data_IF_787363556259
#
_entry.id   IF_787363556259
#
_cell.length_a   1.000
_cell.length_b   1.000
_cell.length_c   1.000
_cell.angle_alpha   90.00
_cell.angle_beta   90.00
_cell.angle_gamma   90.00
#
_symmetry.space_group_name_H-M   'P 1'
#
loop_
_entity.id
_entity.type
_entity.pdbx_description
1 polymer ?
#
# COMPACT_ATOMS: atom_id res chain seq x y z
N UNK A 1 12.76 -7.78 26.60
CA UNK A 1 13.49 -7.29 25.77
C UNK A 1 12.60 -6.10 24.85
N UNK A 2 12.78 -4.86 25.10
CA UNK A 2 11.53 -4.12 24.80
C UNK A 2 11.85 -3.58 23.02
N UNK A 3 11.16 -4.71 22.08
CA UNK A 3 11.24 -4.82 20.98
C UNK A 3 10.69 -2.73 20.68
N UNK A 4 11.49 -1.89 20.17
CA UNK A 4 10.87 -1.00 19.78
C UNK A 4 9.57 -0.72 18.83
N UNK A 5 8.72 -0.10 18.80
CA UNK A 5 7.70 0.24 17.51
C UNK A 5 8.51 1.54 17.02
N UNK A 6 8.06 1.55 15.37
CA UNK A 6 9.30 2.10 14.66
C UNK A 6 9.47 3.70 14.67
N UNK A 7 10.12 4.22 14.47
CA UNK A 7 10.82 5.44 14.44
C UNK A 7 10.24 6.76 13.71
N UNK A 8 8.89 6.51 13.53
CA UNK A 8 7.79 7.72 12.96
C UNK A 8 7.22 7.67 14.41
N UNK A 9 7.20 8.90 14.89
CA UNK A 9 6.72 9.65 15.72
C UNK A 9 4.97 9.56 15.67
N UNK A 10 4.66 9.21 14.61
CA UNK A 10 3.37 8.92 14.21
C UNK A 10 2.58 7.18 15.12
N UNK A 11 1.79 7.09 15.76
CA UNK A 11 0.91 6.10 16.37
C UNK A 11 -0.13 5.70 14.97
N UNK A 12 0.19 4.22 14.99
CA UNK A 12 -0.90 3.67 14.21
C UNK A 12 -2.56 3.71 14.60
N UNK A 13 -2.93 3.42 13.64
CA UNK A 13 -4.55 3.85 14.11
C UNK A 13 -5.37 2.09 13.64
N UNK A 14 -5.63 1.37 14.67
CA UNK A 14 -6.66 0.23 14.59
C UNK A 14 -8.25 0.85 14.38
N UNK A 15 -8.51 -0.62 13.99
CA UNK A 15 -10.25 -0.43 14.04
C UNK A 15 -10.13 -2.12 14.71
N UNK A 16 -10.99 -1.83 16.01
CA UNK A 16 -11.51 -3.09 16.32
C UNK A 16 -12.95 -3.09 16.39
N UNK A 17 -13.92 -4.07 15.56
CA UNK A 17 -14.67 -4.59 15.49
C UNK A 17 -15.44 -6.32 16.48
N UNK A 18 -16.11 -5.92 17.49
CA UNK A 18 -16.38 -6.34 18.41
C UNK A 18 -17.97 -6.06 18.84
N UNK A 19 -19.04 -7.17 19.10
CA UNK A 19 -20.36 -6.72 19.29
C UNK A 19 -20.24 -6.90 20.80
N UNK A 20 -19.47 -7.18 21.34
CA UNK A 20 -19.87 -7.94 22.58
C UNK A 20 -18.75 -6.80 23.27
N UNK A 21 -19.55 -5.58 24.12
CA UNK A 21 -19.54 -4.46 24.56
C UNK A 21 -18.43 -4.45 25.65
N UNK A 22 -17.87 -5.78 26.38
CA UNK A 22 -17.01 -6.03 27.80
C UNK A 22 -16.18 -6.56 27.19
N UNK A 23 -16.04 -7.44 25.83
CA UNK A 23 -14.96 -7.85 25.15
C UNK A 23 -13.93 -6.44 24.30
N UNK A 24 -15.12 -5.97 24.10
CA UNK A 24 -14.59 -4.70 23.01
C UNK A 24 -13.74 -4.24 23.90
N UNK A 25 -14.75 -3.54 25.22
CA UNK A 25 -13.71 -2.97 26.35
C UNK A 25 -12.35 -3.08 26.61
N UNK A 26 -12.43 -4.79 27.05
CA UNK A 26 -11.27 -5.55 27.35
C UNK A 26 -9.66 -5.07 26.64
N UNK A 27 -10.38 -5.63 25.01
CA UNK A 27 -9.26 -5.76 23.82
C UNK A 27 -8.72 -3.76 23.96
N UNK A 28 -10.07 -2.83 23.96
CA UNK A 28 -9.28 -1.15 23.69
C UNK A 28 -8.52 -1.47 24.76
N UNK A 29 -8.55 -1.45 25.93
CA UNK A 29 -7.87 -1.12 27.14
C UNK A 29 -6.35 -1.44 26.70
N UNK A 30 -6.18 -2.59 26.37
CA UNK A 30 -4.56 -3.12 25.86
C UNK A 30 -4.28 -3.08 24.67
N UNK A 31 -5.17 -2.37 23.90
CA UNK A 31 -4.45 -1.79 22.77
C UNK A 31 -3.99 -0.27 22.78
N UNK A 32 -4.64 0.84 23.24
CA UNK A 32 -4.52 2.01 23.62
C UNK A 32 -2.97 2.74 24.02
N UNK A 33 -2.60 1.51 24.96
CA UNK A 33 -1.10 2.09 25.58
C UNK A 33 -0.42 2.08 24.16
N UNK A 34 -0.44 1.59 23.12
CA UNK A 34 0.39 1.30 21.43
C UNK A 34 -0.62 2.55 20.49
N UNK A 35 -1.59 2.49 20.56
CA UNK A 35 -2.65 2.32 19.14
C UNK A 35 -3.46 3.35 19.55
N UNK A 36 -3.86 4.13 18.04
CA UNK A 36 -5.36 4.56 18.52
C UNK A 36 -6.19 3.85 18.05
N UNK A 37 -6.88 3.33 18.91
CA UNK A 37 -8.23 2.55 18.68
C UNK A 37 -9.78 2.74 18.43
N UNK A 38 -10.05 2.93 17.37
CA UNK A 38 -11.59 3.03 16.79
C UNK A 38 -12.17 2.20 16.98
N UNK A 39 -13.03 2.45 17.67
CA UNK A 39 -14.21 0.87 18.20
C UNK A 39 -15.72 1.10 17.46
N UNK A 40 -16.20 -0.42 17.10
CA UNK A 40 -17.74 -0.82 16.55
C UNK A 40 -17.84 -1.84 17.08
N UNK A 41 -19.34 -1.70 16.56
CA UNK A 41 -20.16 -2.64 17.56
C UNK A 41 -20.90 -3.61 16.32
N UNK A 42 -20.89 -3.28 15.17
CA UNK A 42 -20.91 -4.56 13.87
C UNK A 42 -20.08 -4.27 12.79
N UNK A 43 -20.24 -5.42 11.97
CA UNK A 43 -19.60 -4.94 10.75
C UNK A 43 -19.71 -3.68 9.68
N UNK A 44 -21.14 -3.39 9.68
CA UNK A 44 -21.76 -2.58 9.00
C UNK A 44 -20.84 -0.75 9.52
N UNK A 45 -20.67 -0.71 11.09
CA UNK A 45 -20.35 0.74 11.28
C UNK A 45 -19.26 0.63 11.51
N UNK A 46 -18.25 -0.66 12.03
CA UNK A 46 -16.94 -0.89 11.37
C UNK A 46 -16.41 -0.51 9.36
N UNK A 47 -17.43 -0.81 8.55
CA UNK A 47 -16.82 -0.36 7.38
C UNK A 47 -16.84 0.84 6.97
N UNK A 48 -18.41 1.86 7.73
CA UNK A 48 -18.75 3.02 7.51
C UNK A 48 -17.36 4.08 8.12
N UNK A 49 -16.69 3.51 9.19
CA UNK A 49 -15.46 3.98 9.86
C UNK A 49 -14.48 3.95 8.88
N UNK A 50 -14.46 2.23 8.61
CA UNK A 50 -13.20 2.21 7.66
C UNK A 50 -12.84 2.83 6.23
N UNK A 51 -14.06 3.28 6.01
CA UNK A 51 -14.42 3.87 4.37
C UNK A 51 -14.00 5.40 4.83
N UNK A 52 -14.13 5.92 6.16
CA UNK A 52 -13.65 7.34 6.94
C UNK A 52 -12.36 7.60 7.10
N UNK A 53 -11.95 6.63 7.74
CA UNK A 53 -10.52 6.86 8.59
C UNK A 53 -9.32 6.18 7.80
N UNK A 54 -9.53 5.18 6.81
CA UNK A 54 -9.05 4.46 6.43
C UNK A 54 -7.68 3.87 7.45
N UNK A 55 -7.85 3.06 8.58
CA UNK A 55 -7.11 2.48 9.56
C UNK A 55 -5.74 1.88 8.93
N UNK A 56 -4.88 1.97 9.85
CA UNK A 56 -3.97 1.02 9.57
C UNK A 56 -3.44 -0.43 9.70
N UNK A 57 -4.65 -1.21 10.20
CA UNK A 57 -5.24 -2.67 10.42
C UNK A 57 -6.53 -2.35 11.29
N UNK A 58 -7.25 -3.78 10.87
CA UNK A 58 -8.30 -4.07 11.19
C UNK A 58 -8.42 -5.26 11.95
N UNK A 59 -8.88 -5.56 13.78
CA UNK A 59 -9.24 -6.42 14.21
C UNK A 59 -10.69 -7.05 14.38
N UNK A 60 -11.22 -7.95 13.74
CA UNK A 60 -12.50 -8.34 13.78
C UNK A 60 -12.88 -9.28 14.27
N UNK A 61 -13.93 -9.40 15.04
CA UNK A 61 -14.89 -10.76 15.59
C UNK A 61 -15.64 -10.87 14.42
N UNK A 62 -15.39 -12.35 14.13
CA UNK A 62 -16.96 -13.27 13.36
C UNK A 62 -17.93 -12.84 13.38
N UNK A 63 -18.28 -12.99 14.52
CA UNK A 63 -19.55 -13.20 15.53
C UNK A 63 -19.95 -11.87 15.59
N UNK A 64 -20.84 -11.28 14.25
CA UNK A 64 -21.80 -10.09 14.70
C UNK A 64 -22.95 -9.44 14.17
N UNK A 65 -23.34 -8.98 15.17
CA UNK A 65 -24.80 -8.78 14.32
C UNK A 65 -24.49 -7.81 13.24
N UNK A 66 -25.98 -7.64 11.89
CA UNK A 66 -26.19 -6.91 10.73
C UNK A 66 -24.98 -7.34 9.84
N UNK A 67 -23.71 -7.57 9.71
CA UNK A 67 -22.47 -8.22 9.20
C UNK A 67 -21.80 -8.37 9.93
N UNK A 68 -21.21 -9.95 9.25
CA UNK A 68 -20.26 -10.73 9.79
C UNK A 68 -18.82 -9.91 9.56
N UNK A 69 -17.71 -10.40 10.12
CA UNK A 69 -16.72 -10.06 10.48
C UNK A 69 -15.83 -10.77 8.97
N UNK A 70 -15.87 -12.08 8.35
CA UNK A 70 -16.08 -12.61 7.29
C UNK A 70 -16.67 -11.50 6.03
N UNK A 71 -17.83 -11.32 5.81
CA UNK A 71 -18.58 -10.17 5.00
C UNK A 71 -17.81 -9.19 5.32
N UNK A 72 -17.54 -8.36 6.70
CA UNK A 72 -16.59 -7.27 6.52
C UNK A 72 -15.34 -7.06 5.91
N UNK A 73 -14.36 -8.37 5.99
CA UNK A 73 -13.55 -8.39 5.87
C UNK A 73 -13.16 -9.04 3.88
N UNK A 74 -14.39 -9.46 3.37
CA UNK A 74 -14.44 -9.96 1.74
C UNK A 74 -14.86 -8.55 1.27
N UNK A 75 -15.34 -7.91 1.90
CA UNK A 75 -16.06 -6.33 1.41
C UNK A 75 -14.77 -5.40 1.39
N UNK A 76 -13.92 -5.26 2.59
CA UNK A 76 -12.54 -4.32 2.38
C UNK A 76 -11.82 -4.58 1.04
N UNK A 77 -11.31 -6.12 1.51
CA UNK A 77 -10.78 -6.51 0.35
C UNK A 77 -11.36 -6.47 -0.99
N UNK A 78 -12.67 -6.30 -1.65
CA UNK A 78 -12.87 -5.96 -2.63
C UNK A 78 -12.70 -4.65 -3.37
N UNK A 79 -12.69 -3.25 -1.98
CA UNK A 79 -13.20 -2.46 -2.51
C UNK A 79 -11.80 -1.28 -2.34
N UNK A 80 -11.22 -1.04 -3.59
CA UNK A 80 -10.14 -0.44 -4.07
C UNK A 80 -9.34 0.31 -3.17
N UNK A 81 -10.36 1.19 -2.00
CA UNK A 81 -9.80 2.33 -1.48
C UNK A 81 -9.20 1.10 -0.14
N UNK A 82 -9.92 0.03 0.09
CA UNK A 82 -9.77 -0.37 1.58
C UNK A 82 -8.73 -1.82 1.83
N UNK A 83 -8.58 -2.46 0.18
CA UNK A 83 -8.26 -3.62 0.07
C UNK A 83 -6.60 -3.86 0.67
N UNK A 84 -6.13 -2.79 0.69
CA UNK A 84 -4.74 -2.91 1.38
C UNK A 84 -4.54 -2.69 2.74
N UNK A 85 -5.59 -2.27 3.89
CA UNK A 85 -6.29 -2.42 4.77
C UNK A 85 -5.63 -3.71 5.42
N UNK A 86 -5.15 -4.45 6.08
CA UNK A 86 -4.69 -5.60 6.83
C UNK A 86 -6.17 -5.81 7.65
N UNK A 87 -6.16 -7.12 7.67
CA UNK A 87 -7.56 -7.66 8.43
C UNK A 87 -7.11 -9.12 9.55
N UNK A 88 -7.36 -9.03 11.03
CA UNK A 88 -7.03 -10.10 11.66
C UNK A 88 -8.33 -10.38 12.01
N UNK A 89 -8.55 -11.76 11.97
CA UNK A 89 -10.05 -12.30 12.32
C UNK A 89 -9.80 -12.88 13.57
N UNK A 90 -10.72 -12.38 14.75
CA UNK A 90 -10.73 -13.07 16.05
C UNK A 90 -12.29 -14.36 15.50
N UNK A 91 -11.65 -15.41 15.68
CA UNK A 91 -12.84 -16.66 15.78
C UNK A 91 -12.60 -17.54 17.11
N UNK A 92 -14.17 -17.97 17.25
CA UNK A 92 -14.23 -19.27 18.34
C UNK A 92 -13.45 -20.69 17.86
N UNK A 93 -12.93 -21.46 18.72
CA UNK A 93 -12.70 -22.79 17.95
C UNK A 93 -12.86 -23.76 17.36
N UNK A 94 -14.27 -23.82 17.33
CA UNK A 94 -15.66 -24.40 16.58
C UNK A 94 -15.52 -24.52 14.98
N UNK A 95 -15.08 -22.86 15.06
CA UNK A 95 -15.00 -22.52 13.31
C UNK A 95 -13.79 -22.15 12.77
N UNK A 96 -13.17 -23.22 12.88
CA UNK A 96 -11.55 -23.32 12.15
C UNK A 96 -11.93 -24.13 11.36
N UNK A 97 -12.61 -25.07 11.65
CA UNK A 97 -12.91 -25.72 10.31
C UNK A 97 -13.85 -25.37 9.11
N UNK A 98 -14.23 -23.85 9.36
CA UNK A 98 -14.96 -23.28 8.39
C UNK A 98 -13.44 -22.05 7.63
N UNK A 99 -12.16 -21.98 8.17
CA UNK A 99 -11.13 -21.71 8.23
C UNK A 99 -10.71 -21.47 6.74
N UNK A 100 -11.06 -23.03 5.83
CA UNK A 100 -10.83 -23.08 4.67
C UNK A 100 -11.59 -21.90 4.10
N UNK A 101 -12.70 -21.54 4.13
CA UNK A 101 -13.77 -20.84 3.69
C UNK A 101 -13.52 -19.37 3.91
N UNK A 102 -12.72 -19.27 5.04
CA UNK A 102 -12.27 -17.48 5.71
C UNK A 102 -10.89 -17.37 5.10
N UNK A 103 -10.03 -18.36 4.38
CA UNK A 103 -8.75 -17.93 3.25
C UNK A 103 -9.66 -17.41 2.01
N UNK A 104 -11.05 -17.58 1.44
CA UNK A 104 -11.82 -17.08 0.44
C UNK A 104 -11.68 -15.14 0.64
N UNK A 105 -11.96 -14.77 2.11
CA UNK A 105 -11.99 -13.29 1.66
C UNK A 105 -10.88 -12.85 2.05
N UNK A 106 -9.75 -13.49 2.45
CA UNK A 106 -8.26 -12.42 2.11
C UNK A 106 -7.69 -11.65 3.23
N UNK A 107 -8.18 -12.56 4.50
CA UNK A 107 -8.05 -11.79 5.90
C UNK A 107 -6.56 -12.37 6.02
N UNK A 108 -5.82 -11.19 6.96
CA UNK A 108 -4.09 -11.11 6.91
C UNK A 108 -3.47 -12.45 8.01
N UNK A 109 -4.42 -12.72 8.84
CA UNK A 109 -4.52 -13.51 10.09
C UNK A 109 -5.65 -13.53 10.41
N UNK A 110 -5.73 -14.58 11.63
CA UNK A 110 -6.51 -15.50 12.54
C UNK A 110 -5.85 -15.44 13.84
N UNK A 111 -7.39 -15.58 14.84
CA UNK A 111 -6.51 -15.68 16.27
C UNK A 111 -8.06 -16.35 16.54
N UNK A 112 -7.97 -17.52 17.37
CA UNK A 112 -8.56 -18.26 17.89
C UNK A 112 -8.61 -18.11 19.62
N UNK A 113 -10.27 -17.56 19.67
CA UNK A 113 -10.88 -17.31 20.98
C UNK A 113 -10.65 -19.14 21.82
N UNK A 114 -10.06 -18.55 23.27
CA UNK A 114 -9.48 -17.84 24.11
C UNK A 114 -8.34 -17.51 23.79
N UNK A 115 -7.84 -16.24 23.03
CA UNK A 115 -6.51 -15.69 23.33
C UNK A 115 -5.91 -14.94 24.00
N UNK A 116 -4.34 -14.89 24.43
CA UNK A 116 -3.18 -14.17 25.12
C UNK A 116 -3.49 -12.95 24.50
N UNK A 117 -3.71 -11.58 25.11
CA UNK A 117 -3.33 -9.75 24.65
C UNK A 117 -2.11 -10.11 24.22
N UNK A 118 -1.20 -10.80 24.31
CA UNK A 118 0.45 -10.73 24.02
C UNK A 118 0.35 -11.16 22.66
N UNK A 119 -0.08 -12.30 22.50
CA UNK A 119 -0.20 -12.73 21.13
C UNK A 119 -0.59 -11.83 20.44
N UNK A 120 -1.87 -11.46 20.15
CA UNK A 120 -2.60 -10.40 19.52
C UNK A 120 -1.98 -9.76 19.14
N UNK A 121 -0.79 -8.81 20.42
CA UNK A 121 -0.06 -7.74 20.03
C UNK A 121 1.15 -7.65 19.01
N UNK A 122 1.65 -9.39 19.45
CA UNK A 122 2.42 -9.50 18.68
C UNK A 122 2.43 -9.98 16.87
N UNK A 123 0.95 -10.13 16.95
CA UNK A 123 0.74 -10.29 15.37
C UNK A 123 0.27 -9.18 14.76
N UNK A 124 -0.42 -7.70 15.67
CA UNK A 124 -0.84 -6.48 14.55
C UNK A 124 0.97 -6.25 14.34
N UNK A 125 1.53 -6.33 15.29
CA UNK A 125 3.07 -5.85 15.28
C UNK A 125 3.83 -5.50 14.30
N UNK A 126 3.37 -7.72 13.92
CA UNK A 126 4.39 -8.22 12.67
C UNK A 126 3.54 -8.32 11.27
N UNK A 127 2.48 -7.72 11.44
CA UNK A 127 1.78 -7.43 10.60
C UNK A 127 2.29 -5.79 9.93
N UNK A 128 2.17 -5.10 11.05
CA UNK A 128 2.59 -3.16 10.57
C UNK A 128 4.20 -3.43 10.17
N UNK A 129 4.89 -4.08 10.78
CA UNK A 129 6.22 -3.96 10.42
C UNK A 129 6.74 -5.01 9.00
N UNK A 130 5.75 -5.96 8.66
CA UNK A 130 5.64 -6.49 7.64
C UNK A 130 5.26 -5.57 6.43
N UNK A 131 4.34 -4.61 6.48
CA UNK A 131 4.21 -3.44 5.59
C UNK A 131 5.35 -2.46 5.67
N UNK A 132 5.57 -1.98 6.67
CA UNK A 132 7.05 -1.19 6.48
C UNK A 132 7.95 -1.38 5.71
N UNK A 133 8.43 -2.74 6.04
CA UNK A 133 9.37 -3.41 5.05
C UNK A 133 9.00 -3.62 3.44
N UNK A 134 7.81 -3.83 3.17
CA UNK A 134 7.36 -3.58 1.88
C UNK A 134 7.39 -2.10 1.05
N UNK A 135 6.85 -1.49 1.99
CA UNK A 135 7.17 0.68 1.44
C UNK A 135 8.44 0.67 1.45
N UNK A 136 9.31 0.45 2.40
CA UNK A 136 10.95 0.70 2.13
C UNK A 136 11.54 0.03 0.43
N UNK A 137 10.58 -1.63 0.50
CA UNK A 137 11.68 -1.35 -1.16
C UNK A 137 10.81 -1.07 -2.05
N UNK A 138 9.16 -1.03 -2.14
CA UNK A 138 8.63 -0.52 -3.27
C UNK A 138 8.79 1.26 -3.28
N UNK A 139 10.03 2.16 -2.14
CA UNK A 139 10.11 3.57 -2.72
C UNK A 139 11.70 3.06 -3.41
N UNK A 140 12.06 1.90 -2.85
CA UNK A 140 13.46 1.97 -3.86
C UNK A 140 13.76 0.88 -5.22
N UNK A 141 12.67 0.10 -5.74
CA UNK A 141 12.47 -1.00 -6.31
C UNK A 141 11.05 -0.69 -7.32
N UNK A 142 10.93 0.26 -8.52
CA UNK A 142 10.40 0.84 -9.31
C UNK A 142 9.48 -0.16 -9.97
N UNK A 143 9.43 -1.42 -10.75
CA UNK A 143 9.26 -1.86 -11.17
C UNK A 143 7.72 -3.02 -10.76
N UNK A 144 7.04 -3.31 -11.56
CA UNK A 144 6.36 -4.43 -10.77
C UNK A 144 6.91 -5.63 -11.14
N UNK A 145 7.69 -5.90 -12.58
CA UNK A 145 7.99 -7.06 -12.55
C UNK A 145 9.25 -7.89 -11.59
N UNK A 146 9.53 -6.74 -10.85
CA UNK A 146 10.54 -7.05 -9.83
C UNK A 146 9.92 -7.24 -8.09
N UNK A 147 8.64 -7.42 -8.29
CA UNK A 147 7.80 -7.40 -6.86
C UNK A 147 7.01 -8.66 -6.95
N UNK A 148 7.93 -10.05 -7.02
CA UNK A 148 7.28 -11.24 -6.73
C UNK A 148 6.67 -11.17 -4.99
N UNK A 149 5.81 -10.26 -4.56
CA UNK A 149 5.49 -9.74 -3.57
C UNK A 149 4.05 -10.21 -3.62
N UNK A 150 3.44 -11.24 -2.62
CA UNK A 150 1.94 -11.96 -2.00
C UNK A 150 1.30 -10.15 -1.66
N UNK A 151 1.00 -9.24 -2.62
CA UNK A 151 -0.25 -8.16 -2.42
C UNK A 151 -1.49 -8.68 -2.58
N UNK A 152 -2.68 -7.73 -2.14
CA UNK A 152 -4.05 -8.29 -2.11
C UNK A 152 -4.09 -7.86 -3.88
N UNK A 153 -5.18 -8.58 -4.31
CA UNK A 153 -5.62 -8.10 -6.15
C UNK A 153 -6.05 -6.85 -5.94
N UNK A 154 -6.97 -5.76 -5.18
CA UNK A 154 -7.64 -5.06 -5.27
C UNK A 154 -6.25 -3.78 -5.02
N UNK A 155 -4.97 -4.00 -4.67
CA UNK A 155 -3.99 -3.17 -4.69
C UNK A 155 -2.66 -3.62 -5.99
N UNK A 156 -3.13 -4.12 -6.82
CA UNK A 156 -2.88 -4.85 -7.59
C UNK A 156 -3.19 -4.00 -9.15
N UNK A 157 -4.45 -4.39 -8.94
CA UNK A 157 -5.49 -3.21 -9.82
C UNK A 157 -5.16 -1.82 -9.59
N UNK A 158 -5.01 -1.44 -8.17
CA UNK A 158 -5.10 0.11 -8.38
C UNK A 158 -3.88 0.44 -9.14
N UNK A 159 -2.88 -0.22 -8.78
CA UNK A 159 -1.49 0.30 -8.76
C UNK A 159 -1.12 0.15 -10.59
N UNK A 160 -1.69 -0.81 -11.04
CA UNK A 160 -1.94 -0.98 -12.80
C UNK A 160 -2.97 0.07 -13.50
N UNK A 161 -4.06 0.28 -12.69
CA UNK A 161 -4.67 1.67 -13.00
C UNK A 161 -3.81 3.01 -13.03
N UNK A 162 -3.52 3.03 -11.66
CA UNK A 162 -2.53 4.36 -11.58
C UNK A 162 -1.22 4.29 -12.28
N UNK A 163 -0.46 3.32 -12.95
CA UNK A 163 0.65 3.32 -14.08
C UNK A 163 0.38 3.61 -15.00
N UNK A 164 -1.11 2.81 -15.50
CA UNK A 164 -1.71 3.50 -17.06
C UNK A 164 -2.18 4.48 -17.31
N UNK A 165 -3.10 5.35 -15.83
CA UNK A 165 -2.73 6.70 -15.99
C UNK A 165 -1.60 7.61 -16.32
N UNK A 166 -0.75 7.34 -15.80
CA UNK A 166 0.56 7.69 -15.70
C UNK A 166 1.30 7.86 -17.01
N UNK A 167 1.53 6.35 -17.82
CA UNK A 167 1.81 5.94 -19.41
C UNK A 167 0.94 6.70 -20.11
N UNK A 168 -0.56 7.14 -20.11
CA UNK A 168 -1.34 7.61 -21.05
C UNK A 168 -0.87 9.33 -21.19
N UNK A 169 -0.56 9.66 -20.01
CA UNK A 169 -0.22 11.15 -20.28
C UNK A 169 1.30 11.42 -19.56
N UNK A 170 2.50 10.62 -19.78
CA UNK A 170 3.39 10.67 -20.07
C UNK A 170 4.28 11.80 -20.63
N UNK A 171 3.44 12.19 -21.47
CA UNK A 171 4.16 13.24 -22.07
C UNK A 171 3.84 14.52 -21.83
N UNK A 172 2.70 14.40 -21.33
CA UNK A 172 2.11 15.65 -20.56
C UNK A 172 2.22 16.41 -19.14
N UNK A 173 3.22 17.65 -19.52
CA UNK A 173 4.04 18.24 -18.20
C UNK A 173 3.24 18.44 -17.19
N UNK A 174 2.01 18.81 -17.46
CA UNK A 174 0.58 18.84 -16.72
C UNK A 174 0.40 17.86 -15.89
N UNK A 175 0.24 16.82 -16.10
CA UNK A 175 0.35 15.63 -15.12
C UNK A 175 0.13 16.23 -13.75
N UNK A 176 -0.72 15.63 -12.99
CA UNK A 176 -0.71 16.15 -11.90
C UNK A 176 -1.88 15.21 -11.26
N UNK A 177 -1.94 15.84 -9.19
CA UNK A 177 -2.36 14.33 -8.84
C UNK A 177 -4.27 14.35 -9.21
N UNK A 178 -4.77 15.50 -9.36
CA UNK A 178 -5.94 15.65 -9.90
C UNK A 178 -6.32 14.54 -11.05
N UNK A 179 -5.58 14.73 -11.88
CA UNK A 179 -5.74 13.82 -13.22
C UNK A 179 -5.53 12.21 -12.94
N UNK A 180 -4.39 11.91 -11.74
CA UNK A 180 -4.63 10.81 -10.93
C UNK A 180 -5.59 10.17 -10.51
N UNK A 181 -6.04 11.32 -9.59
CA UNK A 181 -7.22 10.30 -8.64
C UNK A 181 -8.60 10.32 -9.78
N UNK A 182 -8.88 11.50 -10.80
CA UNK A 182 -10.28 10.93 -12.11
C UNK A 182 -9.79 9.97 -12.28
N UNK A 183 -8.56 9.36 -12.71
CA UNK A 183 -8.51 8.02 -13.91
C UNK A 183 -8.74 7.33 -12.50
N UNK A 184 -8.14 7.14 -11.88
CA UNK A 184 -8.17 5.97 -10.42
C UNK A 184 -9.72 5.75 -10.28
N UNK A 185 -10.56 6.67 -9.98
CA UNK A 185 -11.77 7.32 -9.40
C UNK A 185 -11.80 7.25 -7.91
N UNK A 186 -11.11 8.44 -7.36
CA UNK A 186 -10.78 8.20 -6.01
C UNK A 186 -10.88 9.56 -5.81
N UNK A 187 -11.41 9.93 -4.73
CA UNK A 187 -10.91 11.38 -4.16
C UNK A 187 -9.90 11.80 -3.50
N UNK A 188 -9.33 12.74 -3.64
CA UNK A 188 -8.06 13.14 -3.02
C UNK A 188 -7.32 12.79 -1.89
N UNK A 189 -7.86 12.88 -0.97
CA UNK A 189 -7.87 12.27 0.37
C UNK A 189 -7.52 10.57 0.78
N UNK A 190 -8.60 10.61 0.02
CA UNK A 190 -8.45 8.63 -0.33
C UNK A 190 -7.15 8.35 -1.01
N UNK A 191 -6.78 9.18 -2.18
CA UNK A 191 -5.97 8.45 -3.06
C UNK A 191 -4.65 8.72 -2.36
N UNK A 192 -4.05 9.87 -1.35
CA UNK A 192 -2.72 10.31 -0.84
C UNK A 192 -2.62 8.86 0.36
N UNK A 193 -3.58 9.04 1.22
CA UNK A 193 -3.72 7.58 1.78
C UNK A 193 -3.36 6.79 1.46
N UNK A 194 -4.09 6.02 0.96
CA UNK A 194 -3.86 4.77 -0.28
C UNK A 194 -2.45 4.51 -0.91
N UNK A 195 -2.03 5.42 -1.52
CA UNK A 195 -0.68 5.60 -2.63
C UNK A 195 0.48 5.76 -1.15
N UNK A 196 0.27 6.68 -0.18
CA UNK A 196 1.27 6.36 0.80
C UNK A 196 1.16 4.84 1.67
N UNK A 197 -0.12 4.56 2.14
CA UNK A 197 0.44 3.24 2.52
C UNK A 197 0.64 1.76 1.87
N UNK A 198 0.59 2.19 0.50
CA UNK A 198 1.40 1.06 -0.64
C UNK A 198 2.53 1.24 -0.80
N UNK A 199 3.23 2.64 -1.08
CA UNK A 199 4.01 2.71 -1.98
C UNK A 199 4.67 4.43 -1.32
N UNK A 200 4.86 4.47 0.41
CA UNK A 200 5.37 5.63 1.10
C UNK A 200 5.48 6.71 0.05
N UNK A 201 5.12 7.25 -0.78
CA UNK A 201 5.65 8.12 -2.04
C UNK A 201 5.00 8.90 -1.64
N UNK A 202 5.18 10.59 -2.37
CA UNK A 202 3.79 11.52 -2.80
C UNK A 202 3.88 10.97 -4.12
N UNK A 203 2.40 11.58 -4.57
CA UNK A 203 2.16 11.56 -5.92
C UNK A 203 3.05 12.20 -6.82
N UNK A 204 3.95 13.02 -6.75
CA UNK A 204 4.58 13.90 -7.39
C UNK A 204 5.94 13.25 -7.79
N UNK A 205 6.23 12.63 -6.52
CA UNK A 205 7.46 11.28 -6.75
C UNK A 205 6.85 9.94 -7.16
N UNK A 206 6.13 9.53 -7.13
CA UNK A 206 5.81 8.92 -7.89
C UNK A 206 5.70 8.93 -9.62
N UNK A 207 5.26 10.30 -10.07
CA UNK A 207 5.24 10.60 -11.23
C UNK A 207 6.06 10.68 -11.82
N UNK A 208 7.25 11.15 -11.18
CA UNK A 208 9.06 11.76 -11.65
C UNK A 208 9.73 10.17 -11.63
N UNK A 209 9.43 9.44 -10.90
CA UNK A 209 10.31 7.92 -10.51
C UNK A 209 9.48 7.47 -11.94
N UNK A 210 8.40 7.45 -11.87
CA UNK A 210 7.62 6.61 -13.45
C UNK A 210 8.68 7.19 -14.12
N UNK A 211 8.48 8.27 -14.80
CA UNK A 211 8.87 9.23 -15.72
C UNK A 211 10.06 8.81 -16.41
N UNK A 212 11.23 8.71 -14.92
CA UNK A 212 12.34 8.19 -14.94
C UNK A 212 12.86 6.69 -15.57
N UNK A 213 12.22 5.93 -14.78
CA UNK A 213 11.95 4.18 -14.90
C UNK A 213 12.09 4.32 -16.69
N UNK A 214 10.86 5.33 -17.22
CA UNK A 214 10.64 4.92 -18.61
C UNK A 214 11.64 5.59 -19.62
N UNK A 215 11.98 6.75 -19.15
CA UNK A 215 13.41 7.47 -19.92
C UNK A 215 14.67 6.47 -19.55
N UNK A 216 15.09 6.02 -18.51
CA UNK A 216 16.25 4.33 -18.48
C UNK A 216 15.99 3.62 -19.50
N UNK A 217 14.51 3.36 -19.84
CA UNK A 217 14.31 2.05 -20.55
C UNK A 217 14.39 2.80 -22.52
N UNK A 218 14.16 4.17 -22.57
CA UNK A 218 13.76 4.87 -23.50
C UNK A 218 15.32 4.75 -24.30
N UNK A 219 15.78 5.49 -23.33
CA UNK A 219 17.14 5.88 -23.39
C UNK A 219 18.58 4.60 -24.01
N UNK A 220 17.94 3.32 -23.30
CA UNK A 220 18.50 2.43 -24.13
C UNK A 220 18.09 1.27 -25.25
N UNK A 221 16.98 1.81 -25.51
CA UNK A 221 15.99 0.70 -26.97
C UNK A 221 16.07 1.52 -27.92
N UNK A 222 16.17 3.29 -27.61
CA UNK A 222 15.66 4.12 -29.08
C UNK A 222 17.26 4.37 -29.39
N UNK A 223 17.19 5.42 -30.47
CA UNK A 223 18.21 6.11 -30.99
C UNK A 223 17.78 7.62 -30.64
N UNK A 224 16.63 8.21 -29.68
CA UNK A 224 16.75 9.33 -29.12
C UNK A 224 17.87 9.39 -28.36
N UNK A 225 17.98 11.36 -28.58
CA UNK A 225 19.21 11.66 -27.84
C UNK A 225 18.71 12.09 -26.93
N UNK A 226 19.29 12.52 -25.57
CA UNK A 226 18.89 12.92 -23.91
C UNK A 226 17.92 14.00 -24.04
N UNK A 227 17.63 14.63 -24.58
CA UNK A 227 16.99 16.27 -24.80
C UNK A 227 15.78 15.53 -24.94
N UNK A 228 15.53 14.94 -26.56
CA UNK A 228 14.32 14.33 -26.82
C UNK A 228 13.76 13.26 -25.93
N UNK A 229 14.33 12.11 -25.56
CA UNK A 229 13.98 11.16 -23.78
C UNK A 229 13.34 12.33 -22.94
N UNK A 230 14.16 13.52 -22.25
CA UNK A 230 13.66 14.48 -21.46
C UNK A 230 12.22 15.03 -21.94
N UNK A 231 12.40 15.42 -23.15
CA UNK A 231 10.83 15.74 -23.57
C UNK A 231 9.42 14.78 -23.39
N UNK A 232 9.73 13.99 -24.19
CA UNK A 232 8.96 13.16 -24.62
C UNK A 232 8.56 12.15 -23.13
N UNK A 233 9.22 12.45 -22.07
CA UNK A 233 8.78 11.92 -20.99
C UNK A 233 7.93 13.24 -20.01
N UNK A 234 7.50 14.24 -21.01
CA UNK A 234 6.80 15.42 -20.06
C UNK A 234 8.35 16.54 -19.00
N UNK A 235 9.20 16.12 -19.12
CA UNK A 235 10.02 16.91 -18.19
C UNK A 235 10.32 18.49 -18.90
N UNK A 236 9.94 19.73 -18.17
CA UNK A 236 9.84 21.09 -18.67
C UNK A 236 11.31 21.62 -18.80
N UNK A 237 12.59 20.79 -18.42
CA UNK A 237 13.94 20.67 -17.74
C UNK A 237 14.59 19.75 -18.18
N UNK A 238 15.64 19.80 -18.82
CA UNK A 238 16.72 19.26 -19.37
C UNK A 238 17.81 18.98 -18.13
N UNK A 239 18.20 20.14 -17.07
CA UNK A 239 18.92 20.00 -16.01
C UNK A 239 17.71 20.04 -15.36
N UNK A 240 17.04 19.93 -14.52
CA UNK A 240 16.33 18.81 -13.79
C UNK A 240 16.08 17.85 -13.59
N UNK A 241 15.96 17.40 -15.44
CA UNK A 241 15.80 16.09 -15.56
C UNK A 241 16.81 14.98 -15.51
N UNK A 242 18.23 15.75 -15.94
CA UNK A 242 19.18 15.17 -15.17
C UNK A 242 19.89 14.94 -13.79
N UNK A 243 19.53 16.16 -13.36
CA UNK A 243 19.56 15.93 -11.29
C UNK A 243 18.86 14.67 -11.38
N UNK A 244 17.57 14.60 -11.16
CA UNK A 244 16.66 13.60 -11.11
C UNK A 244 16.93 12.24 -11.46
N UNK A 245 17.72 12.53 -12.59
CA UNK A 245 18.70 10.95 -13.04
C UNK A 245 19.40 10.49 -12.27
N UNK A 246 20.78 11.27 -11.74
CA UNK A 246 21.66 11.38 -11.33
C UNK A 246 21.42 11.01 -9.89
N UNK A 247 19.96 11.53 -9.26
CA UNK A 247 19.22 11.18 -7.93
C UNK A 247 19.42 9.45 -7.47
N UNK A 248 18.30 9.27 -9.23
CA UNK A 248 17.62 7.87 -8.86
C UNK A 248 18.83 6.87 -9.28
N UNK A 249 19.53 7.01 -10.47
CA UNK A 249 20.49 6.14 -10.89
C UNK A 249 22.02 6.06 -10.45
N UNK A 250 22.13 6.80 -9.49
CA UNK A 250 23.48 7.66 -9.11
C UNK A 250 24.41 7.85 -10.25
N UNK A 251 24.40 8.24 -11.72
CA UNK A 251 25.03 8.63 -12.40
C UNK A 251 24.27 9.30 -13.56
N UNK A 252 24.90 9.90 -14.37
CA UNK A 252 24.31 10.98 -15.21
C UNK A 252 23.46 10.42 -16.46
N UNK A 253 22.52 10.86 -17.50
CA UNK A 253 21.83 10.01 -18.47
C UNK A 253 22.99 9.62 -19.18
N UNK A 254 23.98 10.38 -19.82
CA UNK A 254 25.09 10.11 -20.13
C UNK A 254 25.72 8.91 -20.51
N UNK A 255 26.56 8.69 -18.47
CA UNK A 255 27.03 7.96 -18.39
C UNK A 255 26.05 6.37 -18.39
N UNK A 256 25.12 6.42 -18.01
CA UNK A 256 24.25 5.54 -18.15
C UNK A 256 24.32 4.91 -19.46
N UNK A 257 23.99 5.60 -20.23
CA UNK A 257 23.57 4.83 -21.69
C UNK A 257 25.55 4.33 -22.14
N UNK A 258 26.44 4.72 -21.90
CA UNK A 258 27.90 4.26 -21.94
C UNK A 258 28.00 3.04 -21.81
N UNK A 259 27.75 2.90 -20.01
CA UNK A 259 27.81 2.05 -19.16
C UNK A 259 27.19 0.72 -20.18
N UNK A 260 25.80 0.73 -19.97
CA UNK A 260 24.58 -0.31 -20.42
C UNK A 260 24.72 -0.13 -21.87
N UNK A 261 25.01 0.38 -22.99
CA UNK A 261 25.12 0.00 -24.32
C UNK A 261 26.63 -0.93 -24.48
N UNK A 262 27.67 -0.62 -24.01
CA UNK A 262 29.06 -1.73 -23.32
C UNK A 262 28.56 -3.29 -23.35
N UNK A 263 27.62 -3.19 -22.27
CA UNK A 263 27.31 -4.30 -22.04
C UNK A 263 26.25 -4.94 -22.88
N UNK A 264 25.78 -4.28 -23.71
CA UNK A 264 24.81 -5.02 -25.22
C UNK A 264 25.86 -5.82 -26.01
N UNK A 265 27.23 -5.47 -26.20
CA UNK A 265 27.72 -5.82 -27.69
C UNK A 265 28.85 -6.94 -26.61
N UNK A 266 28.78 -7.25 -26.09
CA UNK A 266 29.92 -8.58 -24.97
C UNK A 266 28.92 -9.65 -24.72
N UNK A 267 27.95 -9.91 -25.54
CA UNK A 267 27.41 -11.40 -24.93
C UNK A 267 27.74 -11.80 -26.88
#
# INVERSE_FOLDING_TARGET
MQEQLPVSGQRYTLLLAEDNPDVRRYICKHLEPYFDVLEAENGVDAFNKIAETLPDLVVSDIMMPKKDGLQLCSEIKQDLRTGHIPVIIITAKSMVMHIKEGFQCGADDYIVKPFNMEVLLCRIRNILASRERLKELYGKKFSLESLGFETTSADDTFMQKLFGVIEQNLSNPGLNVEILCKGVGMGRANFYRKLKAITDLSPVDLIRNKRLEIAARMLLETDMNISEVSANIGFNSHAYFATCFNAMYGMSPTEYVQQNKKNLYHV
#
